data_IF_522174495138
#
_entry.id   IF_522174495138
#
_cell.length_a   1.000
_cell.length_b   1.000
_cell.length_c   1.000
_cell.angle_alpha   90.00
_cell.angle_beta   90.00
_cell.angle_gamma   90.00
#
_symmetry.space_group_name_H-M   'P 1'
#
loop_
_entity.id
_entity.type
_entity.pdbx_description
1 polymer ?
#
# COMPACT_ATOMS: atom_id res chain seq x y z
N UNK A 1 -20.48 -14.73 -16.64
CA UNK A 1 -20.04 -13.35 -16.01
C UNK A 1 -18.37 -14.05 -15.39
N UNK A 2 -17.23 -12.88 -15.76
CA UNK A 2 -16.13 -12.73 -14.93
C UNK A 2 -16.25 -11.98 -14.19
N UNK A 3 -15.28 -12.21 -13.22
CA UNK A 3 -14.80 -11.05 -12.22
C UNK A 3 -13.64 -11.59 -12.05
N UNK A 4 -12.59 -9.96 -12.66
CA UNK A 4 -11.39 -9.72 -12.33
C UNK A 4 -11.16 -9.61 -11.11
N UNK A 5 -10.14 -10.08 -10.10
CA UNK A 5 -9.46 -10.31 -9.17
C UNK A 5 -8.39 -9.53 -8.71
N UNK A 6 -7.99 -8.39 -8.66
CA UNK A 6 -6.96 -7.81 -8.62
C UNK A 6 -6.46 -7.74 -7.05
N UNK A 7 -6.23 -8.86 -6.73
CA UNK A 7 -5.49 -9.02 -5.54
C UNK A 7 -4.21 -8.28 -5.20
N UNK A 8 -3.61 -8.17 -3.81
CA UNK A 8 -2.08 -7.59 -3.70
C UNK A 8 -1.01 -8.73 -3.50
N UNK A 9 -1.26 -9.83 -4.68
CA UNK A 9 -0.09 -10.42 -5.07
C UNK A 9 0.77 -9.86 -5.19
N UNK A 10 2.03 -8.97 -4.94
CA UNK A 10 3.04 -8.56 -5.38
C UNK A 10 3.25 -6.67 -4.35
N UNK A 11 2.39 -6.19 -3.81
CA UNK A 11 2.81 -5.01 -2.62
C UNK A 11 3.72 -5.18 -1.82
N UNK A 12 3.25 -6.12 -0.86
CA UNK A 12 3.62 -6.95 0.34
C UNK A 12 4.75 -8.17 0.22
N UNK A 13 4.01 -8.78 -0.74
CA UNK A 13 4.28 -10.49 -0.50
C UNK A 13 5.14 -11.00 -1.87
N UNK A 14 5.80 -11.90 -1.84
CA UNK A 14 6.76 -12.68 -2.60
C UNK A 14 5.95 -12.88 -3.44
N UNK A 15 6.04 -13.62 -5.04
CA UNK A 15 5.02 -14.49 -5.90
C UNK A 15 5.55 -15.55 -5.20
N UNK A 16 5.77 -16.39 -4.68
CA UNK A 16 5.88 -17.52 -4.02
C UNK A 16 4.87 -18.39 -2.84
N UNK A 17 4.55 -16.84 -2.08
CA UNK A 17 3.49 -16.76 -1.05
C UNK A 17 2.34 -16.87 -1.67
N UNK A 18 1.54 -15.97 -2.47
CA UNK A 18 0.21 -16.30 -3.00
C UNK A 18 -0.02 -17.55 -3.08
N UNK A 19 0.68 -18.88 -3.37
CA UNK A 19 0.28 -20.08 -3.79
C UNK A 19 0.29 -20.65 -2.79
N UNK A 20 0.13 -20.37 -1.51
CA UNK A 20 -0.42 -21.22 -0.14
C UNK A 20 -2.06 -20.92 0.62
N UNK A 21 -1.75 -19.53 0.90
CA UNK A 21 -2.97 -18.90 2.12
C UNK A 21 -4.10 -18.34 1.57
N UNK A 22 -3.95 -17.71 0.42
CA UNK A 22 -5.59 -16.68 0.24
C UNK A 22 -6.23 -16.82 -0.28
N UNK A 23 -6.23 -18.05 -0.73
CA UNK A 23 -7.29 -18.64 -1.84
C UNK A 23 -8.26 -19.09 -1.46
N UNK A 24 -9.11 -18.87 -0.08
CA UNK A 24 -10.35 -19.71 0.31
C UNK A 24 -10.98 -18.25 0.57
N UNK A 25 -10.99 -16.75 -0.03
CA UNK A 25 -11.80 -15.70 0.14
C UNK A 25 -12.25 -15.63 -1.23
N UNK A 26 -11.98 -15.92 -2.06
CA UNK A 26 -12.64 -15.73 -3.66
C UNK A 26 -14.03 -16.73 -3.68
N UNK A 27 -14.03 -18.07 -2.90
CA UNK A 27 -15.52 -18.80 -2.26
C UNK A 27 -16.76 -18.47 -3.26
N UNK A 28 -17.24 -17.22 -2.73
CA UNK A 28 -18.32 -17.21 -2.90
C UNK A 28 -18.71 -16.07 -4.49
N UNK A 29 -17.90 -15.60 -5.11
CA UNK A 29 -17.84 -15.24 -6.47
C UNK A 29 -17.92 -16.72 -7.46
N UNK A 30 -17.04 -18.02 -6.94
CA UNK A 30 -17.47 -18.84 -7.68
C UNK A 30 -18.37 -19.77 -7.99
N UNK A 31 -18.77 -19.72 -6.44
CA UNK A 31 -20.07 -20.51 -5.94
C UNK A 31 -21.50 -19.56 -6.71
N UNK A 32 -21.00 -18.19 -6.63
CA UNK A 32 -22.12 -17.47 -7.17
C UNK A 32 -22.70 -17.27 -8.51
N UNK A 33 -21.89 -18.24 -9.23
CA UNK A 33 -21.49 -18.64 -10.99
C UNK A 33 -20.34 -17.57 -11.77
N UNK A 34 -19.99 -16.93 -10.95
CA UNK A 34 -18.79 -15.83 -12.10
C UNK A 34 -17.15 -17.30 -12.47
N UNK A 35 -17.05 -16.61 -13.33
CA UNK A 35 -15.81 -17.05 -13.51
C UNK A 35 -14.32 -15.95 -12.56
N UNK A 36 -13.37 -16.68 -12.25
CA UNK A 36 -12.81 -15.82 -11.31
C UNK A 36 -11.39 -15.93 -12.13
N UNK A 37 -10.96 -14.89 -12.45
CA UNK A 37 -9.40 -14.98 -12.62
C UNK A 37 -8.55 -13.71 -12.13
N UNK A 38 -6.96 -13.96 -11.52
CA UNK A 38 -6.37 -13.13 -10.56
C UNK A 38 -5.11 -13.08 -11.04
N UNK A 39 -4.49 -11.80 -11.33
CA UNK A 39 -3.48 -11.71 -11.33
C UNK A 39 -2.02 -11.58 -10.22
N UNK A 40 -1.18 -12.10 -10.45
CA UNK A 40 0.04 -11.60 -9.86
C UNK A 40 0.95 -10.99 -10.61
N UNK A 41 1.35 -9.61 -9.98
CA UNK A 41 2.00 -8.94 -10.88
C UNK A 41 3.21 -9.05 -11.42
N UNK A 42 4.18 -8.67 -12.40
CA UNK A 42 5.37 -9.56 -12.67
C UNK A 42 6.19 -8.75 -11.96
N UNK A 43 6.08 -7.80 -11.08
CA UNK A 43 6.93 -7.31 -10.10
C UNK A 43 6.23 -7.25 -8.77
N UNK A 44 6.75 -6.60 -7.47
CA UNK A 44 6.34 -6.66 -6.31
C UNK A 44 6.47 -4.98 -6.07
N UNK A 45 6.26 -4.59 -5.03
CA UNK A 45 6.16 -3.24 -4.02
C UNK A 45 5.40 -2.54 -5.17
N UNK A 46 5.71 -1.18 -5.26
CA UNK A 46 4.73 -0.01 -6.08
C UNK A 46 5.12 -0.63 -7.40
N UNK A 47 4.10 -1.64 -7.80
CA UNK A 47 3.74 -1.91 -9.33
C UNK A 47 3.19 -1.37 -10.14
N UNK A 48 2.38 -0.54 -10.30
CA UNK A 48 0.94 0.21 -10.72
C UNK A 48 1.64 0.01 -12.08
N UNK A 49 2.69 0.59 -13.05
CA UNK A 49 2.69 0.60 -14.37
C UNK A 49 2.97 -1.01 -15.09
N UNK A 50 3.78 -2.18 -14.51
CA UNK A 50 3.25 -3.74 -14.52
C UNK A 50 2.24 -4.25 -14.39
N UNK A 51 1.37 -3.62 -13.60
CA UNK A 51 0.14 -4.12 -13.24
C UNK A 51 -0.93 -4.26 -14.66
N UNK A 52 -0.82 -3.03 -14.54
CA UNK A 52 -1.70 -2.42 -15.98
C UNK A 52 -1.42 -3.73 -16.96
N UNK A 53 -0.39 -3.58 -17.54
CA UNK A 53 -0.65 -4.36 -18.67
C UNK A 53 -0.24 -6.31 -18.25
N UNK A 54 -0.20 -6.67 -16.96
CA UNK A 54 -0.63 -7.93 -16.45
C UNK A 54 -2.22 -8.22 -16.50
N UNK A 55 -2.82 -7.75 -16.12
CA UNK A 55 -3.98 -7.24 -15.45
C UNK A 55 -4.79 -7.24 -17.27
N UNK A 56 -4.19 -6.56 -18.32
CA UNK A 56 -4.91 -6.79 -19.38
C UNK A 56 -4.83 -8.09 -20.20
N UNK A 57 -3.08 -8.18 -19.85
CA UNK A 57 -2.91 -9.89 -20.32
C UNK A 57 -3.46 -10.62 -19.90
N UNK A 58 -3.94 -11.21 -18.63
CA UNK A 58 -4.84 -12.00 -18.00
C UNK A 58 -6.22 -11.68 -18.83
N UNK A 59 -6.51 -11.06 -18.59
CA UNK A 59 -8.21 -10.31 -19.06
C UNK A 59 -8.09 -11.52 -20.82
N UNK A 60 -7.27 -10.75 -21.08
CA UNK A 60 -7.15 -10.96 -22.67
C UNK A 60 -7.07 -12.64 -23.30
N UNK A 61 -6.05 -12.96 -22.43
CA UNK A 61 -5.66 -14.66 -22.33
C UNK A 61 -6.96 -15.58 -22.10
N UNK A 62 -7.67 -15.00 -20.84
CA UNK A 62 -8.84 -15.50 -20.37
C UNK A 62 -9.95 -15.90 -21.76
N UNK A 63 -10.08 -14.35 -22.42
CA UNK A 63 -11.26 -14.55 -23.69
C UNK A 63 -10.47 -15.65 -25.00
N UNK A 64 -9.55 -15.40 -25.08
CA UNK A 64 -8.44 -16.40 -26.25
C UNK A 64 -9.12 -17.63 -25.65
N UNK A 65 -9.26 -18.13 -24.52
CA UNK A 65 -9.23 -19.51 -24.24
C UNK A 65 -10.54 -19.75 -23.94
N UNK A 66 -11.12 -19.36 -23.40
CA UNK A 66 -12.79 -19.36 -22.89
C UNK A 66 -14.11 -18.92 -23.64
N UNK A 67 -13.58 -17.66 -24.42
CA UNK A 67 -14.53 -16.90 -24.87
C UNK A 67 -14.73 -15.81 -24.71
N UNK A 68 -15.25 -14.69 -25.36
CA UNK A 68 -15.46 -13.13 -24.68
C UNK A 68 -16.81 -13.25 -23.57
N UNK A 69 -16.62 -13.05 -23.00
CA UNK A 69 -18.10 -12.88 -21.23
C UNK A 69 -18.74 -12.06 -22.40
N UNK A 70 -19.84 -12.35 -21.46
CA UNK A 70 -21.03 -11.22 -21.19
C UNK A 70 -21.16 -10.11 -20.92
N UNK A 71 -20.40 -9.96 -19.52
CA UNK A 71 -19.96 -9.05 -18.74
C UNK A 71 -18.88 -9.35 -18.02
N UNK A 72 -17.66 -8.34 -17.69
CA UNK A 72 -16.70 -8.34 -16.89
C UNK A 72 -16.66 -7.22 -16.09
N UNK A 73 -16.53 -7.42 -14.66
CA UNK A 73 -16.27 -6.83 -13.45
C UNK A 73 -14.68 -6.43 -13.24
N UNK A 74 -14.23 -5.81 -12.56
CA UNK A 74 -13.15 -6.01 -11.64
C UNK A 74 -13.11 -5.26 -10.43
N UNK A 75 -12.21 -6.06 -9.42
CA UNK A 75 -12.44 -5.34 -8.11
C UNK A 75 -10.89 -5.86 -7.37
N UNK A 76 -10.63 -4.70 -6.46
CA UNK A 76 -9.27 -5.02 -5.91
C UNK A 76 -9.43 -4.06 -4.70
N UNK A 77 -8.05 -4.34 -3.45
CA UNK A 77 -7.91 -3.74 -2.18
C UNK A 77 -6.85 -2.69 -2.03
N UNK A 78 -6.53 -1.81 -1.63
CA UNK A 78 -5.25 -1.08 -1.38
C UNK A 78 -4.80 -0.51 -3.01
N UNK A 79 -3.32 -0.94 -3.47
CA UNK A 79 -2.89 -1.23 -4.45
C UNK A 79 -4.04 -1.30 -5.49
N UNK A 80 -4.65 -2.03 -5.57
CA UNK A 80 -5.47 -3.12 -6.65
C UNK A 80 -6.90 -2.23 -6.77
N UNK A 81 -7.19 -1.08 -5.26
CA UNK A 81 -8.36 -0.45 -5.34
C UNK A 81 -8.15 0.79 -6.42
N UNK A 82 -6.82 1.46 -6.68
CA UNK A 82 -6.36 2.51 -7.73
C UNK A 82 -6.49 1.69 -8.60
N UNK A 83 -5.56 0.56 -9.03
CA UNK A 83 -5.70 -0.40 -10.42
C UNK A 83 -7.08 -0.73 -10.60
N UNK A 84 -8.19 -1.11 -10.10
CA UNK A 84 -9.26 -0.91 -10.97
C UNK A 84 -9.68 0.10 -10.75
N UNK A 85 -9.51 1.41 -10.47
CA UNK A 85 -10.02 2.65 -11.03
C UNK A 85 -9.45 3.13 -12.43
N UNK A 86 -8.31 2.84 -12.09
CA UNK A 86 -7.23 2.84 -14.06
C UNK A 86 -7.56 1.85 -14.97
N UNK A 87 -8.27 1.07 -14.38
CA UNK A 87 -8.31 -0.08 -16.02
C UNK A 87 -9.76 0.24 -16.32
N UNK A 88 -10.85 0.53 -15.71
CA UNK A 88 -11.85 1.32 -16.05
C UNK A 88 -11.68 2.30 -16.94
N UNK A 89 -10.93 3.45 -16.70
CA UNK A 89 -10.14 4.48 -17.45
C UNK A 89 -10.05 4.15 -18.62
N UNK A 90 -8.66 3.50 -18.50
CA UNK A 90 -7.77 2.86 -19.83
C UNK A 90 -8.60 2.33 -20.47
N UNK A 91 -9.51 1.30 -19.49
CA UNK A 91 -10.36 0.17 -20.89
C UNK A 91 -11.72 0.63 -20.43
N UNK A 92 -12.60 1.65 -20.91
CA UNK A 92 -13.53 1.84 -20.53
C UNK A 92 -14.57 0.49 -21.21
N UNK A 93 -14.40 0.04 -22.32
CA UNK A 93 -15.30 -0.58 -23.63
C UNK A 93 -14.66 -2.44 -22.81
N UNK A 94 -13.62 -2.55 -22.09
CA UNK A 94 -13.45 -3.92 -21.52
C UNK A 94 -13.90 -4.27 -20.11
N UNK A 95 -14.58 -3.26 -19.28
CA UNK A 95 -14.66 -3.49 -18.20
C UNK A 95 -16.49 -2.96 -17.62
N UNK A 96 -17.49 -3.38 -17.27
CA UNK A 96 -18.96 -3.03 -17.30
C UNK A 96 -18.76 -2.26 -15.65
N UNK A 97 -18.08 -2.60 -14.70
CA UNK A 97 -18.29 -2.31 -13.63
C UNK A 97 -17.00 -2.57 -12.76
N UNK A 98 -16.71 -1.73 -11.50
CA UNK A 98 -15.43 -1.90 -10.78
C UNK A 98 -15.65 -1.45 -9.55
N UNK A 99 -15.11 -2.41 -8.38
CA UNK A 99 -15.33 -2.06 -7.23
C UNK A 99 -13.98 -1.73 -6.48
N UNK A 100 -13.87 -0.88 -5.75
CA UNK A 100 -12.18 0.15 -5.09
C UNK A 100 -13.04 -0.75 -3.62
N UNK A 101 -11.88 -1.28 -3.18
CA UNK A 101 -12.07 -1.64 -1.96
C UNK A 101 -10.64 -1.26 -1.48
N UNK A 102 -11.00 -0.08 -1.13
CA UNK A 102 -9.95 1.00 0.03
C UNK A 102 -8.96 1.18 -0.86
N UNK A 103 -8.92 1.73 -2.06
CA UNK A 103 -7.88 2.08 -2.93
C UNK A 103 -7.10 3.52 -2.46
N UNK A 104 -5.36 3.27 -2.66
CA UNK A 104 -4.99 4.34 -2.71
C UNK A 104 -4.96 5.08 -3.72
N UNK A 105 -6.35 5.74 -4.02
CA UNK A 105 -6.89 6.46 -4.98
C UNK A 105 -6.24 7.75 -4.84
N UNK A 106 -5.97 8.25 -6.07
CA UNK A 106 -5.40 10.41 -6.26
C UNK A 106 -4.00 10.46 -6.47
N UNK A 107 -3.39 11.31 -6.03
CA UNK A 107 -1.99 11.74 -6.29
C UNK A 107 -1.48 10.50 -5.83
N UNK A 108 -0.25 10.07 -6.66
CA UNK A 108 0.98 8.94 -6.04
C UNK A 108 1.74 9.86 -5.31
N UNK A 109 2.20 10.82 -5.84
CA UNK A 109 3.02 11.91 -5.46
C UNK A 109 3.10 12.27 -4.12
N UNK A 110 1.62 12.39 -3.91
CA UNK A 110 1.19 13.04 -2.56
C UNK A 110 0.60 12.01 -1.57
N UNK A 111 0.42 10.79 -2.22
CA UNK A 111 0.29 9.88 -1.50
C UNK A 111 1.90 9.39 -0.63
N UNK A 112 2.71 9.08 -1.20
CA UNK A 112 3.61 9.17 -0.70
C UNK A 112 4.66 9.79 -0.04
N UNK A 113 4.22 11.40 -0.22
CA UNK A 113 5.28 12.07 0.77
C UNK A 113 4.31 12.22 1.97
N UNK A 114 3.35 12.27 1.86
CA UNK A 114 2.48 11.55 3.67
C UNK A 114 2.94 10.37 3.78
N UNK A 115 2.98 9.51 3.24
CA UNK A 115 3.77 8.36 4.05
C UNK A 115 5.06 8.30 4.55
N UNK A 116 6.03 9.20 3.59
CA UNK A 116 7.53 9.75 4.10
C UNK A 116 7.30 10.34 4.91
N UNK A 117 6.40 11.72 5.25
CA UNK A 117 6.15 12.67 6.58
C UNK A 117 5.49 11.71 7.45
N UNK A 118 4.95 10.59 8.01
CA UNK A 118 4.02 10.06 8.73
C UNK A 118 5.36 9.33 9.43
N UNK A 119 6.59 8.74 9.00
CA UNK A 119 7.36 8.12 9.20
C UNK A 119 8.40 8.96 9.81
N UNK A 120 8.90 10.33 9.15
CA UNK A 120 9.48 11.28 10.01
C UNK A 120 9.17 11.82 11.38
N UNK A 121 8.20 11.61 11.32
CA UNK A 121 6.91 12.18 12.12
C UNK A 121 7.16 11.17 13.51
N UNK A 122 6.68 10.09 12.79
CA UNK A 122 7.26 8.39 13.65
C UNK A 122 8.52 8.83 14.35
N UNK A 123 9.54 8.95 13.74
CA UNK A 123 10.80 8.71 13.98
C UNK A 123 11.07 9.71 15.32
N UNK A 124 10.69 10.68 15.30
CA UNK A 124 10.90 11.90 16.23
C UNK A 124 10.03 11.69 17.38
N UNK A 125 8.92 10.97 17.31
CA UNK A 125 8.19 9.96 18.69
C UNK A 125 8.71 9.14 19.41
N UNK A 126 9.20 8.43 18.25
CA UNK A 126 9.45 6.87 18.56
C UNK A 126 11.00 6.51 18.30
N UNK A 127 12.11 7.00 18.72
CA UNK A 127 13.64 7.28 18.53
C UNK A 127 13.87 6.09 18.30
N UNK A 128 14.64 5.52 16.88
CA UNK A 128 15.51 4.64 16.84
C UNK A 128 14.57 3.32 16.62
N UNK A 129 13.82 3.29 17.11
CA UNK A 129 12.81 1.42 16.72
C UNK A 129 12.54 1.21 15.29
N UNK A 130 12.93 2.70 14.21
CA UNK A 130 13.03 1.96 12.80
C UNK A 130 14.05 2.65 12.31
N UNK A 131 14.08 1.93 11.16
CA UNK A 131 15.08 3.28 10.62
C UNK A 131 15.15 3.91 9.57
N UNK A 132 16.15 5.30 9.29
CA UNK A 132 15.80 6.30 9.13
C UNK A 132 15.20 5.59 7.79
N UNK A 133 13.77 6.84 7.67
CA UNK A 133 13.14 6.91 6.69
C UNK A 133 13.61 7.51 4.90
N UNK A 134 14.87 7.87 5.36
CA UNK A 134 15.58 8.31 4.27
C UNK A 134 16.83 7.55 3.31
N UNK A 135 16.54 6.81 4.50
CA UNK A 135 17.79 5.77 4.29
C UNK A 135 17.47 4.07 4.85
N UNK A 136 16.40 3.67 3.84
CA UNK A 136 15.84 2.20 4.30
C UNK A 136 16.47 1.31 4.19
N UNK A 137 17.41 0.50 4.78
CA UNK A 137 17.81 -0.81 4.38
C UNK A 137 17.42 -1.77 3.68
N UNK A 138 18.38 -1.97 2.29
CA UNK A 138 17.58 -3.36 1.01
C UNK A 138 17.18 -4.36 1.57
N UNK A 139 17.62 -4.74 2.68
CA UNK A 139 16.98 -5.90 3.70
C UNK A 139 15.88 -5.84 4.33
N UNK A 140 15.43 -4.31 4.26
CA UNK A 140 14.11 -4.11 5.38
C UNK A 140 12.92 -5.16 5.23
N UNK A 141 12.78 -6.11 5.98
CA UNK A 141 11.68 -6.89 5.66
C UNK A 141 10.06 -6.62 6.52
N UNK A 142 9.23 -6.46 6.38
CA UNK A 142 7.90 -6.47 6.90
C UNK A 142 7.60 -7.61 7.59
N UNK A 143 7.87 -7.74 8.88
CA UNK A 143 7.65 -9.00 9.57
C UNK A 143 6.08 -8.87 10.92
N UNK A 144 5.67 -9.78 10.81
CA UNK A 144 4.88 -9.64 12.52
C UNK A 144 5.82 -9.10 13.52
N UNK A 145 6.65 -10.17 13.50
CA UNK A 145 7.69 -9.74 14.52
C UNK A 145 8.45 -7.98 15.14
N UNK A 146 8.71 -7.77 13.54
CA UNK A 146 8.80 -6.36 13.47
C UNK A 146 7.70 -5.48 13.50
N UNK A 147 6.27 -5.47 13.27
CA UNK A 147 4.87 -5.10 13.73
C UNK A 147 4.76 -5.12 15.09
N UNK A 148 5.22 -6.17 15.64
CA UNK A 148 4.85 -6.56 16.97
C UNK A 148 5.39 -5.48 17.84
N UNK A 149 6.59 -5.55 17.60
CA UNK A 149 7.45 -4.61 18.10
C UNK A 149 7.79 -2.87 17.88
N UNK A 150 7.26 -3.06 16.74
CA UNK A 150 6.21 -1.71 16.81
C UNK A 150 5.68 -1.07 17.69
N UNK A 151 4.00 -1.76 17.75
CA UNK A 151 3.20 -1.45 18.17
C UNK A 151 3.94 -1.41 19.70
N UNK A 152 4.25 -2.40 20.48
CA UNK A 152 5.24 -2.67 22.49
C UNK A 152 5.45 -0.88 22.17
N UNK A 153 6.25 -0.18 21.38
CA UNK A 153 7.18 0.86 21.32
C UNK A 153 5.84 2.06 21.33
N UNK A 154 5.11 1.86 20.47
CA UNK A 154 3.72 2.75 20.68
C UNK A 154 2.83 2.80 22.22
N UNK A 155 2.65 1.50 22.51
CA UNK A 155 1.90 1.45 23.66
C UNK A 155 3.01 1.94 24.96
N UNK A 156 3.83 1.67 24.58
CA UNK A 156 4.92 2.35 25.26
C UNK A 156 5.19 4.01 25.94
N UNK A 157 4.52 4.95 24.81
CA UNK A 157 4.37 6.20 25.14
C UNK A 157 2.59 6.55 24.39
N UNK A 158 2.38 6.46 25.40
CA UNK A 158 0.59 6.76 25.44
C UNK A 158 0.63 8.07 24.65
N UNK A 159 0.77 9.01 25.25
CA UNK A 159 0.68 10.36 24.80
C UNK A 159 1.27 11.08 23.16
N UNK A 160 2.98 10.42 22.90
CA UNK A 160 3.31 10.34 21.79
C UNK A 160 2.02 9.67 20.77
N UNK A 161 2.09 8.19 20.84
CA UNK A 161 1.40 7.92 20.39
C UNK A 161 -0.74 8.21 20.03
N UNK A 162 -0.94 9.19 20.92
CA UNK A 162 -2.27 10.30 20.72
C UNK A 162 -1.71 10.82 19.63
N UNK A 163 -1.09 11.48 20.07
CA UNK A 163 -0.31 12.85 19.08
C UNK A 163 -0.34 12.86 17.67
N UNK A 164 0.77 11.32 17.59
CA UNK A 164 0.69 11.12 16.26
C UNK A 164 -0.26 10.20 15.59
N UNK A 165 -0.68 9.52 16.20
CA UNK A 165 -2.35 8.82 15.66
C UNK A 165 -3.54 10.31 14.89
N UNK A 166 -3.34 11.32 15.91
CA UNK A 166 -4.35 12.55 15.24
C UNK A 166 -3.28 13.41 14.04
N UNK A 167 -1.72 13.70 13.93
CA UNK A 167 -1.66 13.99 12.62
C UNK A 167 -1.79 13.16 11.39
N UNK A 168 -1.48 11.71 11.91
CA UNK A 168 -1.71 10.92 10.60
C UNK A 168 -2.77 10.42 10.35
N UNK A 169 -4.15 10.49 11.46
CA UNK A 169 -5.37 10.35 10.78
C UNK A 169 -5.31 8.87 10.92
N UNK A 170 -4.95 8.16 12.03
CA UNK A 170 -5.33 7.05 12.73
C UNK A 170 -6.11 6.77 13.77
N UNK A 171 -6.92 5.41 13.73
CA UNK A 171 -7.78 5.67 15.18
C UNK A 171 -6.94 4.39 16.44
N UNK A 172 -6.54 3.65 15.98
CA UNK A 172 -6.17 2.78 17.37
C UNK A 172 -4.38 2.65 16.75
N UNK A 173 -3.43 1.84 18.27
CA UNK A 173 -2.73 1.63 17.72
C UNK A 173 -2.04 0.66 17.28
N UNK A 174 -3.14 -0.21 16.92
CA UNK A 174 -2.61 -1.40 15.90
C UNK A 174 -2.20 -1.03 14.86
N UNK A 175 -3.57 -0.61 14.29
CA UNK A 175 -3.15 -0.40 12.72
C UNK A 175 -2.19 0.90 12.60
N UNK A 176 -1.90 1.96 13.60
CA UNK A 176 -0.57 2.54 13.10
C UNK A 176 0.49 1.88 12.98
N UNK A 177 0.92 1.16 14.15
CA UNK A 177 2.12 0.36 14.20
C UNK A 177 1.83 -0.32 12.66
N UNK A 178 0.93 -1.07 11.95
CA UNK A 178 1.00 -1.68 10.91
C UNK A 178 0.93 -0.95 9.86
N UNK A 179 0.40 0.71 9.69
CA UNK A 179 0.71 1.19 8.91
C UNK A 179 2.16 1.72 8.48
N UNK A 180 2.76 2.14 10.16
CA UNK A 180 4.17 2.64 10.19
C UNK A 180 4.99 1.16 9.17
N UNK A 181 5.30 0.34 9.68
CA UNK A 181 6.06 -0.35 9.07
C UNK A 181 5.76 -0.63 7.61
N UNK A 182 4.09 -0.67 7.16
CA UNK A 182 3.91 -0.80 5.12
C UNK A 182 4.97 0.24 5.25
N UNK A 183 4.66 1.32 5.46
CA UNK A 183 4.95 3.12 4.59
C UNK A 183 6.42 2.70 4.89
N UNK A 184 6.98 2.05 6.04
CA UNK A 184 8.83 2.10 5.86
C UNK A 184 8.92 0.94 4.01
N UNK A 185 8.41 -0.20 4.36
CA UNK A 185 8.66 -1.02 3.23
C UNK A 185 8.31 -0.45 1.82
N UNK A 186 7.60 0.28 1.55
CA UNK A 186 6.90 1.17 0.44
C UNK A 186 7.99 2.71 0.62
N UNK A 187 8.53 2.73 1.50
CA UNK A 187 9.96 3.74 0.87
C UNK A 187 11.17 2.85 0.51
N UNK A 188 10.99 2.56 1.23
CA UNK A 188 12.34 1.01 0.84
C UNK A 188 11.98 0.55 -0.66
N UNK A 189 10.88 0.07 -1.10
CA UNK A 189 10.87 0.11 -2.58
C UNK A 189 11.06 1.14 -3.73
N UNK A 190 10.39 2.52 -3.31
CA UNK A 190 10.70 3.80 -3.82
C UNK A 190 12.23 4.43 -3.49
N UNK A 191 13.08 4.17 -2.59
CA UNK A 191 14.07 4.38 -2.73
C UNK A 191 15.04 3.22 -3.93
N UNK A 192 14.94 2.55 -3.54
CA UNK A 192 15.42 1.47 -4.82
C UNK A 192 15.09 1.49 -5.96
N UNK A 193 13.85 1.79 -6.37
CA UNK A 193 13.39 2.24 -7.66
C UNK A 193 14.14 3.64 -8.38
N UNK A 194 14.64 4.65 -7.55
CA UNK A 194 14.61 5.95 -7.68
C UNK A 194 16.09 5.98 -7.45
N UNK A 195 16.87 5.36 -7.31
CA UNK A 195 18.27 4.89 -7.13
C UNK A 195 18.83 6.22 -5.55
N UNK A 196 18.19 5.91 -4.61
CA UNK A 196 17.94 7.24 -3.55
C UNK A 196 16.45 7.67 -2.60
N UNK A 197 16.67 8.35 -2.27
CA UNK A 197 15.67 9.15 -1.24
C UNK A 197 14.51 10.38 -2.34
N UNK A 198 13.75 10.22 -2.90
CA UNK A 198 12.90 10.89 -3.62
C UNK A 198 11.88 12.27 -2.82
N UNK A 199 12.13 11.88 -1.53
CA UNK A 199 10.93 12.62 -0.81
C UNK A 199 12.10 13.53 0.40
N UNK A 200 11.62 14.50 0.47
CA UNK A 200 11.99 15.70 1.42
C UNK A 200 10.57 16.28 2.90
N UNK A 201 11.01 16.71 3.47
CA UNK A 201 10.18 17.00 4.58
C UNK A 201 10.38 19.01 4.88
N UNK A 202 11.28 19.16 4.18
CA UNK A 202 12.19 20.76 4.82
C UNK A 202 11.22 22.05 4.40
N UNK A 203 10.32 21.68 4.10
CA UNK A 203 9.08 22.40 3.37
C UNK A 203 7.90 22.31 3.76
N UNK A 204 8.17 21.17 4.63
CA UNK A 204 6.98 20.33 5.60
C UNK A 204 6.47 21.43 6.92
N UNK A 205 5.18 22.29 7.25
CA UNK A 205 5.17 22.73 8.53
C UNK A 205 4.15 21.73 9.10
N UNK A 206 4.26 20.93 10.24
CA UNK A 206 3.39 20.10 10.66
C UNK A 206 2.60 20.66 11.59
N UNK A 207 1.17 20.24 11.41
CA UNK A 207 0.42 21.25 13.12
C UNK A 207 -0.38 20.34 13.07
N UNK A 208 -1.41 20.77 14.20
CA UNK A 208 -2.36 20.05 14.77
C UNK A 208 -2.65 19.29 16.39
N UNK A 209 -0.75 19.43 16.73
CA UNK A 209 -0.55 18.89 17.88
C UNK A 209 -0.58 19.97 19.27
N UNK A 210 -0.24 19.85 20.34
CA UNK A 210 -0.44 20.67 21.41
C UNK A 210 0.91 21.59 21.42
N UNK A 211 1.79 21.56 20.69
CA UNK A 211 3.14 22.52 20.56
C UNK A 211 3.68 22.04 19.11
N UNK A 212 3.35 22.98 18.10
CA UNK A 212 3.40 22.36 16.84
C UNK A 212 4.79 23.30 16.35
N UNK A 213 5.38 24.29 17.47
CA UNK A 213 6.64 24.36 16.55
C UNK A 213 7.72 23.75 17.74
N UNK A 214 7.49 23.33 18.73
CA UNK A 214 8.50 21.98 19.24
C UNK A 214 8.60 20.99 18.23
N UNK A 215 7.80 20.39 17.92
CA UNK A 215 7.37 19.56 16.49
C UNK A 215 8.23 20.09 15.42
N UNK A 216 7.97 20.85 15.33
CA UNK A 216 8.64 21.71 13.88
C UNK A 216 10.21 21.46 14.02
N UNK A 217 10.71 22.49 14.88
CA UNK A 217 11.92 22.42 15.76
C UNK A 217 13.09 20.99 15.51
N UNK A 218 11.79 19.60 15.98
CA UNK A 218 12.73 18.78 16.30
C UNK A 218 13.00 17.45 15.25
N UNK A 219 11.83 17.57 14.52
CA UNK A 219 11.80 16.57 13.19
C UNK A 219 12.99 17.08 11.90
N UNK A 220 13.69 15.99 12.11
CA UNK A 220 15.15 15.98 11.42
C UNK A 220 14.24 15.94 9.83
N UNK A 221 14.66 17.04 8.92
CA UNK A 221 15.08 16.76 7.45
C UNK A 221 15.70 15.65 6.84
N UNK A 222 14.67 14.73 5.73
CA UNK A 222 14.87 13.72 5.63
C UNK A 222 16.31 13.85 4.50
N UNK A 223 17.82 13.58 4.54
CA UNK A 223 18.72 13.41 3.91
C UNK A 223 19.77 12.49 3.82
#
# INVERSE_FOLDING_TARGET
MILTLLQECGSVFRRDDCSRRDFRRPFFFVTAGYALIQSGYSAGGWAVEQAIGDIEGLRKYFVEKYGTPKETYITGHSLGGLLTVVMIEKYPDSYHAGLDLCGVVGSASDALTRGFDARVLFDYYFPGVLPNPAKVPKEFELTEQLSASVFRSIEAKPQAATALRKLVGIHNNRDLAGTIVLLTHILKDIQQRAGGNPFDNRNTIYTGTSDDNALNDGVKPGT
#
